data_IF_613307291705
#
_entry.id   IF_613307291705
#
_cell.length_a   1.000
_cell.length_b   1.000
_cell.length_c   1.000
_cell.angle_alpha   90.00
_cell.angle_beta   90.00
_cell.angle_gamma   90.00
#
_symmetry.space_group_name_H-M   'P 1'
#
loop_
_entity.id
_entity.type
_entity.pdbx_description
1 polymer ?
#
# COMPACT_ATOMS: atom_id res chain seq x y z
N UNK A 1 -12.34 21.05 -3.39
CA UNK A 1 -13.41 21.27 -3.16
C UNK A 1 -13.14 21.44 -1.49
N UNK A 2 -14.21 22.75 -0.73
CA UNK A 2 -13.82 23.67 -0.14
C UNK A 2 -13.98 23.17 1.43
N UNK A 3 -13.87 22.29 2.25
CA UNK A 3 -14.24 21.75 3.72
C UNK A 3 -13.61 23.03 4.34
N UNK A 4 -14.03 23.89 4.61
CA UNK A 4 -13.96 25.14 5.67
C UNK A 4 -14.18 24.92 6.82
N UNK A 5 -13.74 23.97 7.73
CA UNK A 5 -13.86 24.18 8.85
C UNK A 5 -12.85 24.80 9.82
N UNK A 6 -14.20 26.46 10.15
CA UNK A 6 -14.08 27.12 11.31
C UNK A 6 -14.55 27.10 12.31
N UNK A 7 -14.63 26.54 13.42
CA UNK A 7 -15.10 27.16 14.69
C UNK A 7 -13.95 27.31 15.99
N UNK A 8 -13.57 27.99 16.03
CA UNK A 8 -13.29 29.02 17.79
C UNK A 8 -13.99 30.37 17.57
N UNK A 9 -14.81 30.20 18.60
CA UNK A 9 -14.99 31.47 19.74
C UNK A 9 -15.51 30.69 20.75
N UNK A 10 -14.58 31.37 22.04
CA UNK A 10 -14.88 31.32 23.35
C UNK A 10 -15.58 32.82 23.78
N UNK A 11 -16.63 33.22 24.52
CA UNK A 11 -16.18 34.34 25.23
C UNK A 11 -15.04 34.42 26.75
N UNK A 12 -15.29 35.86 26.38
CA UNK A 12 -13.68 35.94 27.77
C UNK A 12 -14.29 35.63 29.80
N UNK A 13 -13.28 35.53 30.19
CA UNK A 13 -13.25 35.71 31.61
C UNK A 13 -13.86 36.63 32.48
N UNK A 14 -14.31 35.81 33.61
CA UNK A 14 -14.52 36.70 35.10
C UNK A 14 -14.68 35.07 35.83
N UNK A 15 -14.66 35.24 37.43
CA UNK A 15 -14.16 36.40 38.39
C UNK A 15 -13.45 35.36 39.64
N UNK A 16 -12.94 36.65 40.53
CA UNK A 16 -12.03 35.30 41.67
C UNK A 16 -12.95 35.03 42.78
N UNK A 17 -12.74 34.14 43.28
CA UNK A 17 -12.04 33.99 44.96
C UNK A 17 -13.70 34.43 45.88
N UNK A 18 -13.24 33.70 47.53
CA UNK A 18 -12.73 33.23 48.18
C UNK A 18 -13.45 31.83 49.29
N UNK A 19 -12.67 30.85 49.84
CA UNK A 19 -12.43 30.52 51.47
C UNK A 19 -13.75 30.02 52.13
N UNK A 20 -13.46 28.51 52.56
CA UNK A 20 -12.90 28.44 54.06
C UNK A 20 -13.70 26.58 54.12
N UNK A 21 -12.86 25.95 54.45
CA UNK A 21 -11.70 25.61 55.57
C UNK A 21 -12.36 25.40 56.22
N UNK A 22 -11.95 23.41 56.74
CA UNK A 22 -11.19 22.84 58.26
C UNK A 22 -10.73 21.66 58.25
N UNK A 23 -9.80 21.45 58.14
CA UNK A 23 -8.86 20.58 59.04
C UNK A 23 -9.23 19.11 59.17
N UNK A 24 -8.54 18.14 59.63
CA UNK A 24 -6.72 18.16 60.47
C UNK A 24 -5.74 17.09 59.82
N UNK A 25 -4.78 16.70 60.40
CA UNK A 25 -3.48 16.21 59.71
C UNK A 25 -2.97 15.59 61.46
N UNK A 26 -1.75 15.54 61.57
CA UNK A 26 -1.18 14.04 60.79
C UNK A 26 -0.34 13.27 61.47
N UNK A 27 0.33 12.20 60.44
CA UNK A 27 2.06 12.42 60.88
C UNK A 27 2.57 10.97 60.48
N UNK A 28 3.88 10.86 60.20
CA UNK A 28 5.00 10.78 59.33
C UNK A 28 5.91 9.67 60.91
N UNK A 29 6.70 8.98 60.59
CA UNK A 29 7.77 9.13 59.43
C UNK A 29 8.81 7.81 58.66
N UNK A 30 9.98 7.86 57.65
CA UNK A 30 10.67 7.16 56.55
C UNK A 30 11.91 7.08 57.74
N UNK A 31 12.61 6.07 57.46
CA UNK A 31 13.45 5.76 56.21
C UNK A 31 14.17 4.31 56.16
N UNK A 32 14.76 4.26 54.77
CA UNK A 32 15.99 3.44 54.45
C UNK A 32 16.21 1.72 54.20
N UNK A 33 17.04 1.49 53.31
CA UNK A 33 17.64 0.44 52.89
C UNK A 33 18.97 -0.48 53.94
N UNK A 34 19.06 -1.56 53.41
CA UNK A 34 20.16 -1.99 52.58
C UNK A 34 20.24 -3.97 52.84
N UNK A 35 21.27 -4.78 52.35
CA UNK A 35 21.28 -5.77 51.58
C UNK A 35 22.64 -6.82 52.63
N UNK A 36 22.16 -8.02 52.62
CA UNK A 36 23.33 -9.03 53.73
C UNK A 36 23.48 -10.31 53.15
N UNK A 37 24.38 -10.62 52.36
CA UNK A 37 24.72 -11.81 51.63
C UNK A 37 25.04 -13.37 52.58
N UNK A 38 24.96 -14.18 52.06
CA UNK A 38 25.55 -15.02 52.87
C UNK A 38 26.10 -16.88 51.89
N UNK A 39 27.48 -16.30 52.27
CA UNK A 39 27.79 -17.76 51.78
C UNK A 39 28.11 -19.32 52.41
N UNK A 40 27.97 -20.37 51.68
CA UNK A 40 28.57 -21.86 52.12
C UNK A 40 29.01 -22.66 50.93
N UNK A 41 30.00 -22.78 50.84
CA UNK A 41 31.23 -24.21 50.79
C UNK A 41 31.00 -24.76 49.80
N UNK A 42 31.96 -24.88 48.88
CA UNK A 42 32.65 -25.75 47.81
C UNK A 42 32.75 -27.33 48.42
N UNK A 43 32.51 -27.78 47.28
CA UNK A 43 33.80 -29.53 47.17
C UNK A 43 34.31 -29.49 45.86
N UNK A 44 35.15 -29.68 45.67
CA UNK A 44 36.17 -30.15 44.31
C UNK A 44 36.50 -31.36 44.65
N UNK A 45 36.40 -32.33 43.13
CA UNK A 45 37.34 -33.47 43.05
C UNK A 45 37.57 -33.40 41.30
N UNK A 46 38.33 -33.70 40.50
CA UNK A 46 39.24 -33.65 39.18
C UNK A 46 39.16 -35.16 38.54
N UNK A 47 38.59 -34.56 37.41
CA UNK A 47 39.35 -35.47 35.82
C UNK A 47 39.34 -34.88 34.91
N UNK A 48 40.22 -34.89 33.94
CA UNK A 48 40.38 -34.89 32.74
C UNK A 48 40.88 -36.17 31.87
N UNK A 49 40.86 -36.41 30.60
CA UNK A 49 40.59 -35.10 29.40
C UNK A 49 39.79 -35.55 28.00
N UNK A 50 39.76 -34.72 27.28
CA UNK A 50 39.34 -34.98 26.08
C UNK A 50 38.58 -35.65 25.12
N UNK A 51 37.37 -35.13 24.53
CA UNK A 51 36.95 -35.68 23.12
C UNK A 51 36.50 -34.67 22.77
N UNK A 52 36.99 -34.38 21.07
CA UNK A 52 36.18 -33.81 20.40
C UNK A 52 35.03 -34.35 20.06
N UNK A 53 34.07 -33.29 19.94
CA UNK A 53 32.65 -33.43 19.58
C UNK A 53 32.09 -32.23 18.55
N UNK A 54 32.52 -32.08 16.51
CA UNK A 54 32.11 -31.42 15.96
C UNK A 54 30.40 -30.82 16.10
N UNK A 55 30.05 -29.97 16.98
CA UNK A 55 28.58 -29.41 16.61
C UNK A 55 28.60 -28.43 15.39
N UNK A 56 27.55 -29.54 14.38
CA UNK A 56 27.12 -28.80 13.29
C UNK A 56 26.49 -27.38 13.95
N UNK A 57 26.64 -26.69 13.58
CA UNK A 57 25.66 -25.42 13.68
C UNK A 57 25.13 -24.94 12.55
N UNK A 58 23.80 -25.89 13.11
CA UNK A 58 22.44 -25.91 12.66
C UNK A 58 21.76 -24.58 12.41
N UNK A 59 22.10 -23.46 11.58
CA UNK A 59 21.60 -22.45 11.20
C UNK A 59 20.22 -22.24 11.59
N UNK A 60 19.25 -21.91 13.40
CA UNK A 60 18.02 -21.41 13.50
C UNK A 60 17.75 -20.24 12.69
N UNK A 61 17.27 -20.29 11.51
CA UNK A 61 16.54 -18.79 11.03
C UNK A 61 15.40 -18.21 12.67
N UNK A 62 15.76 -16.96 12.55
CA UNK A 62 14.93 -17.09 14.01
C UNK A 62 13.33 -17.03 13.83
N UNK A 63 12.74 -17.38 14.58
CA UNK A 63 11.21 -18.11 14.76
C UNK A 63 10.44 -16.69 13.71
N UNK A 64 9.86 -16.99 13.11
CA UNK A 64 8.84 -16.14 12.35
C UNK A 64 8.29 -15.06 13.41
N UNK A 65 8.01 -14.15 13.68
CA UNK A 65 6.75 -13.83 14.49
C UNK A 65 5.23 -13.96 14.31
N UNK A 66 4.62 -14.36 14.76
CA UNK A 66 3.02 -14.83 14.09
C UNK A 66 2.37 -13.87 13.85
N UNK A 67 2.56 -12.58 13.57
CA UNK A 67 2.60 -11.18 12.90
C UNK A 67 3.00 -11.48 11.51
N UNK A 68 3.76 -11.97 11.70
CA UNK A 68 4.94 -12.15 9.44
C UNK A 68 4.04 -13.24 8.72
N UNK A 69 3.80 -14.13 9.14
CA UNK A 69 3.00 -15.18 8.77
C UNK A 69 0.76 -14.54 8.51
N UNK A 70 0.80 -13.10 8.57
CA UNK A 70 -0.47 -12.94 8.34
C UNK A 70 -0.28 -11.36 7.73
N UNK A 71 0.70 -10.53 8.19
CA UNK A 71 0.76 -9.08 7.77
C UNK A 71 2.17 -9.14 7.49
N UNK A 72 2.81 -8.53 6.03
CA UNK A 72 3.88 -7.94 5.36
C UNK A 72 4.17 -6.95 6.14
N UNK A 73 6.05 -6.57 6.16
CA UNK A 73 6.22 -5.66 6.40
C UNK A 73 5.85 -4.29 6.35
N UNK A 74 5.35 -3.75 5.08
CA UNK A 74 4.88 -2.72 4.87
C UNK A 74 3.22 -2.49 5.22
N UNK A 75 2.90 -3.18 5.72
CA UNK A 75 1.15 -3.25 5.99
C UNK A 75 1.15 -3.24 7.62
N UNK A 76 2.57 -3.15 8.22
CA UNK A 76 2.84 -2.62 9.71
C UNK A 76 2.17 -0.79 9.82
N UNK A 77 2.17 -0.03 8.86
CA UNK A 77 1.72 1.11 8.60
C UNK A 77 -0.08 1.29 9.33
N UNK A 78 -1.04 0.48 8.98
CA UNK A 78 -1.63 0.31 9.64
C UNK A 78 -2.36 0.04 11.47
N UNK A 79 -0.66 0.32 11.81
CA UNK A 79 -0.38 0.43 12.76
C UNK A 79 -0.09 1.72 13.22
N UNK A 80 1.01 2.18 12.24
CA UNK A 80 1.82 3.42 12.59
C UNK A 80 0.81 4.91 12.78
N UNK A 81 -0.53 4.41 11.83
CA UNK A 81 -1.99 5.62 11.79
C UNK A 81 -2.55 5.52 13.37
N UNK A 82 -2.85 4.68 14.04
CA UNK A 82 -3.21 4.52 15.24
C UNK A 82 -2.53 5.24 16.55
N UNK A 83 -1.30 4.95 16.24
CA UNK A 83 0.06 5.18 16.91
C UNK A 83 0.38 6.59 17.07
N UNK A 84 0.33 7.33 15.79
CA UNK A 84 0.34 8.67 15.69
C UNK A 84 -0.55 9.47 15.77
N UNK A 85 -1.46 8.98 15.59
CA UNK A 85 -3.24 9.31 15.88
C UNK A 85 -3.21 9.95 17.73
N UNK A 86 -2.46 8.87 18.51
CA UNK A 86 -2.62 9.06 20.24
C UNK A 86 -1.25 9.77 19.86
N UNK A 87 -0.10 9.39 19.96
CA UNK A 87 0.98 10.18 19.76
C UNK A 87 0.99 12.18 19.91
N UNK A 88 0.34 12.02 18.75
CA UNK A 88 0.20 13.49 18.26
C UNK A 88 -1.07 13.95 19.00
N UNK A 89 -2.49 13.38 19.02
CA UNK A 89 -2.95 14.08 20.13
C UNK A 89 -2.45 14.49 21.43
N UNK A 90 -2.15 13.28 22.06
CA UNK A 90 -1.07 13.50 23.49
C UNK A 90 0.49 14.45 23.11
N UNK A 91 0.73 14.81 22.24
CA UNK A 91 1.63 15.84 22.26
C UNK A 91 1.15 17.70 22.44
N UNK A 92 -0.51 17.39 21.16
CA UNK A 92 -1.29 18.92 21.49
C UNK A 92 -1.40 18.72 22.82
N UNK A 93 -2.62 18.17 23.32
CA UNK A 93 -2.89 18.26 24.84
C UNK A 93 -1.95 18.80 25.80
N UNK A 94 -0.72 18.29 25.73
CA UNK A 94 0.36 18.54 26.52
C UNK A 94 1.14 19.77 26.03
N UNK A 95 1.38 20.12 24.70
CA UNK A 95 2.06 21.47 24.45
C UNK A 95 1.15 22.64 24.48
N UNK A 96 -0.03 22.63 24.26
CA UNK A 96 -1.11 23.76 24.15
C UNK A 96 -1.39 24.13 23.32
N UNK A 97 -2.29 25.57 22.89
CA UNK A 97 -2.25 25.76 21.30
C UNK A 97 -1.27 26.95 21.35
N UNK A 98 -0.02 26.66 20.70
CA UNK A 98 0.82 27.25 20.25
C UNK A 98 0.92 27.75 19.01
N UNK A 99 0.57 29.00 18.43
CA UNK A 99 0.74 29.57 17.05
C UNK A 99 2.11 28.73 16.13
N UNK A 100 1.47 28.10 15.06
CA UNK A 100 2.88 27.32 14.48
C UNK A 100 2.47 27.47 12.97
N UNK A 101 3.45 27.10 12.29
CA UNK A 101 2.85 26.74 10.92
C UNK A 101 1.88 26.09 10.49
N UNK A 102 1.60 24.79 11.05
CA UNK A 102 1.14 23.70 10.87
C UNK A 102 -0.47 23.97 11.58
N UNK A 103 -0.74 24.84 12.65
CA UNK A 103 -1.74 25.09 13.21
C UNK A 103 -2.60 26.20 12.65
N UNK A 104 -2.25 26.78 11.86
CA UNK A 104 -2.59 27.40 10.72
C UNK A 104 -3.06 26.59 9.23
N UNK A 105 -4.59 26.94 9.69
CA UNK A 105 -5.15 26.07 8.33
C UNK A 105 -5.23 26.63 6.35
N UNK A 106 -4.66 27.55 6.52
CA UNK A 106 -4.11 28.64 5.18
C UNK A 106 -2.56 28.01 4.91
N UNK A 107 -2.26 27.18 5.45
CA UNK A 107 -0.73 27.12 5.32
C UNK A 107 -0.60 26.45 3.59
N UNK A 108 0.94 26.36 3.19
CA UNK A 108 1.13 25.91 1.87
C UNK A 108 0.36 24.54 1.84
N UNK A 109 1.17 23.53 2.42
CA UNK A 109 0.79 22.10 2.49
C UNK A 109 -0.69 21.77 2.38
N UNK A 110 -1.56 22.27 3.73
CA UNK A 110 -2.50 22.30 3.96
C UNK A 110 -3.53 22.40 2.16
N UNK A 111 -3.25 23.74 1.63
CA UNK A 111 -3.94 24.24 0.58
C UNK A 111 -4.15 23.71 -0.44
N UNK A 112 -2.63 23.54 -1.01
CA UNK A 112 -2.14 22.81 -2.38
C UNK A 112 -2.52 21.14 -2.30
N UNK A 113 -1.50 20.35 -1.45
CA UNK A 113 -2.08 19.23 -1.17
C UNK A 113 -2.75 18.40 -0.36
N UNK A 114 -3.06 18.78 0.85
CA UNK A 114 -4.21 17.72 1.51
C UNK A 114 -5.74 18.44 1.51
N UNK A 115 -6.10 19.33 0.89
CA UNK A 115 -7.24 19.65 0.30
C UNK A 115 -7.78 19.30 -1.31
N UNK A 116 -6.74 18.68 -1.74
CA UNK A 116 -6.72 17.99 -2.92
C UNK A 116 -6.16 16.48 -3.22
N UNK A 117 -6.46 15.75 -1.86
CA UNK A 117 -5.05 14.61 -1.36
C UNK A 117 -5.89 13.04 -2.83
N UNK A 118 -6.92 12.98 -2.35
CA UNK A 118 -7.68 12.26 -3.92
C UNK A 118 -6.62 12.49 -5.02
N UNK A 119 -6.66 13.56 -5.70
CA UNK A 119 -6.22 13.98 -6.66
C UNK A 119 -4.86 13.51 -6.83
N UNK A 120 -3.62 14.28 -6.21
CA UNK A 120 -2.71 13.98 -5.50
C UNK A 120 -2.50 12.88 -6.02
N UNK A 121 -3.06 11.78 -4.89
CA UNK A 121 -3.02 10.60 -4.67
C UNK A 121 -3.25 9.76 -6.19
N UNK A 122 -4.12 10.09 -7.11
CA UNK A 122 -4.58 9.69 -8.31
C UNK A 122 -3.72 9.88 -9.43
N UNK A 123 -2.95 11.26 -9.49
CA UNK A 123 -2.38 11.93 -10.89
C UNK A 123 -0.88 11.07 -10.49
N UNK A 124 -0.56 10.75 -9.26
CA UNK A 124 0.71 9.91 -8.88
C UNK A 124 0.69 8.54 -9.00
N UNK A 125 -0.30 7.91 -8.87
CA UNK A 125 -1.01 6.62 -8.80
C UNK A 125 -1.15 6.23 -10.44
N UNK A 126 -1.79 6.64 -11.28
CA UNK A 126 -1.83 6.71 -12.33
C UNK A 126 -0.46 6.80 -13.33
N UNK A 127 0.46 8.07 -13.14
CA UNK A 127 1.85 8.31 -13.43
C UNK A 127 2.50 6.97 -13.44
N UNK A 128 2.75 6.43 -12.47
CA UNK A 128 3.16 5.26 -11.89
C UNK A 128 2.82 4.08 -12.45
N UNK A 129 1.65 3.70 -12.52
CA UNK A 129 0.85 2.59 -13.44
C UNK A 129 1.38 2.83 -14.75
N UNK A 130 1.12 3.60 -15.67
CA UNK A 130 1.64 4.24 -16.74
C UNK A 130 3.29 3.90 -16.95
N UNK A 131 3.59 4.81 -16.53
CA UNK A 131 5.40 4.29 -16.44
C UNK A 131 6.11 3.08 -16.14
N UNK A 132 5.29 2.50 -15.32
CA UNK A 132 5.73 1.04 -14.73
C UNK A 132 5.25 0.07 -15.30
N UNK A 133 4.06 -0.43 -15.55
CA UNK A 133 3.24 -1.10 -16.51
C UNK A 133 2.88 -0.88 -17.79
N UNK A 134 2.68 0.29 -18.56
CA UNK A 134 1.96 1.11 -19.90
C UNK A 134 3.13 -0.07 -20.74
N UNK A 135 4.34 -0.26 -20.68
CA UNK A 135 4.88 -0.51 -21.94
C UNK A 135 4.99 -2.34 -21.77
N UNK A 136 3.97 -2.68 -21.13
CA UNK A 136 3.54 -4.43 -21.60
C UNK A 136 2.46 -4.08 -22.27
N UNK A 137 1.77 -3.62 -22.07
CA UNK A 137 0.46 -3.40 -22.70
C UNK A 137 0.69 -2.80 -24.49
N UNK A 138 1.42 -1.87 -24.69
CA UNK A 138 1.81 -1.74 -26.24
C UNK A 138 2.68 -2.94 -26.71
N UNK A 139 3.42 -3.75 -25.97
CA UNK A 139 4.07 -4.53 -26.62
C UNK A 139 3.25 -5.93 -26.92
N UNK A 140 2.57 -6.15 -26.02
CA UNK A 140 1.26 -7.06 -26.77
C UNK A 140 0.41 -6.90 -27.41
N UNK A 141 -0.19 -5.69 -28.21
CA UNK A 141 -0.46 -5.10 -28.78
C UNK A 141 0.18 -5.55 -30.07
N UNK A 142 1.27 -4.98 -30.14
CA UNK A 142 2.57 -5.32 -31.44
C UNK A 142 2.41 -6.67 -31.84
N UNK A 143 2.82 -7.71 -30.70
CA UNK A 143 3.14 -8.91 -30.41
C UNK A 143 1.79 -9.78 -31.48
N UNK A 144 0.60 -9.17 -30.82
CA UNK A 144 -0.87 -9.73 -31.55
C UNK A 144 -0.83 -9.32 -32.92
N UNK A 145 -0.57 -8.26 -33.29
CA UNK A 145 -1.11 -7.18 -34.36
C UNK A 145 -0.05 -8.28 -35.52
N UNK A 146 1.19 -8.74 -35.06
CA UNK A 146 2.19 -9.42 -36.02
C UNK A 146 1.86 -10.66 -36.47
N UNK A 147 1.44 -11.51 -34.99
CA UNK A 147 0.82 -12.71 -35.15
C UNK A 147 -0.20 -12.55 -36.52
N UNK A 148 -1.34 -11.85 -36.21
CA UNK A 148 -2.36 -11.76 -37.15
C UNK A 148 -2.15 -11.21 -38.49
N UNK A 149 -1.30 -10.49 -38.69
CA UNK A 149 -0.71 -10.40 -40.00
C UNK A 149 0.15 -11.38 -40.56
N UNK A 150 0.66 -12.21 -39.59
CA UNK A 150 1.76 -13.94 -40.26
C UNK A 150 0.43 -14.72 -40.58
N UNK A 151 -0.58 -15.00 -39.74
CA UNK A 151 -1.59 -15.82 -40.05
C UNK A 151 -2.43 -15.69 -41.57
N UNK A 152 -2.79 -14.08 -42.41
CA UNK A 152 -3.21 -14.18 -43.31
C UNK A 152 -2.08 -14.38 -44.17
N UNK A 153 -0.51 -14.03 -44.36
CA UNK A 153 0.43 -14.74 -45.37
C UNK A 153 0.74 -16.28 -45.22
N UNK A 154 0.20 -16.88 -44.54
CA UNK A 154 0.10 -18.23 -44.55
C UNK A 154 -1.17 -18.76 -45.45
N UNK A 155 -2.20 -18.20 -45.00
CA UNK A 155 -3.41 -18.28 -45.70
C UNK A 155 -3.33 -18.20 -47.43
N UNK A 156 -2.46 -17.40 -47.73
CA UNK A 156 -2.01 -16.76 -48.97
C UNK A 156 -1.74 -17.98 -49.69
N UNK A 157 -0.61 -18.44 -49.43
CA UNK A 157 0.18 -19.57 -49.87
C UNK A 157 0.00 -21.09 -50.47
N UNK A 158 -1.80 -21.37 -49.68
CA UNK A 158 -2.20 -22.87 -49.64
C UNK A 158 -3.27 -22.85 -51.17
N UNK A 159 -3.46 -21.96 -51.90
CA UNK A 159 -4.22 -22.29 -53.20
C UNK A 159 -3.42 -21.85 -54.83
N UNK A 160 -2.37 -23.21 -55.14
CA UNK A 160 -2.32 -22.82 -56.18
C UNK A 160 -2.41 -24.34 -56.83
N UNK A 161 -3.41 -25.10 -57.76
CA UNK A 161 -3.00 -26.38 -57.86
C UNK A 161 -1.61 -27.06 -59.08
N UNK A 162 -1.33 -28.14 -58.91
CA UNK A 162 -0.24 -28.32 -59.76
C UNK A 162 -1.45 -29.13 -61.28
N UNK A 163 -0.55 -28.04 -62.16
CA UNK A 163 -0.78 -28.87 -63.92
C UNK A 163 0.40 -29.55 -64.23
N UNK A 164 0.07 -31.13 -64.40
CA UNK A 164 1.91 -31.74 -64.99
C UNK A 164 1.37 -31.04 -66.52
N UNK A 165 2.69 -30.83 -66.98
CA UNK A 165 2.79 -31.34 -68.33
C UNK A 165 4.35 -32.02 -68.42
N UNK A 166 4.18 -32.78 -69.22
CA UNK A 166 5.20 -33.92 -69.77
C UNK A 166 6.28 -33.38 -71.21
N UNK A 167 7.23 -33.47 -71.29
CA UNK A 167 7.77 -33.74 -72.72
C UNK A 167 9.35 -33.75 -72.61
N UNK A 168 10.01 -34.42 -73.08
CA UNK A 168 11.72 -34.79 -73.18
C UNK A 168 12.27 -33.73 -73.67
N UNK A 169 13.77 -33.51 -72.75
CA UNK A 169 15.02 -33.39 -73.56
C UNK A 169 16.28 -33.79 -73.07
N UNK A 170 16.97 -34.31 -73.43
CA UNK A 170 18.55 -34.88 -73.40
C UNK A 170 19.60 -34.03 -72.42
N UNK A 171 21.02 -34.81 -72.47
CA UNK A 171 21.97 -34.15 -72.26
C UNK A 171 22.46 -33.82 -70.26
N UNK A 172 23.60 -34.03 -70.12
CA UNK A 172 25.02 -35.04 -70.29
C UNK A 172 25.79 -35.52 -69.02
N UNK A 173 26.55 -35.83 -69.26
CA UNK A 173 27.36 -37.07 -68.84
C UNK A 173 28.37 -36.68 -67.58
N UNK A 174 28.46 -37.10 -66.47
CA UNK A 174 30.36 -37.27 -65.40
C UNK A 174 29.46 -37.03 -64.19
N UNK A 175 30.67 -38.03 -63.15
CA UNK A 175 31.08 -38.64 -63.26
C UNK A 175 31.76 -38.94 -61.79
N UNK A 176 32.40 -40.30 -61.57
CA UNK A 176 33.11 -40.59 -60.02
C UNK A 176 31.93 -41.40 -59.19
N UNK A 177 31.87 -41.93 -58.37
CA UNK A 177 32.75 -43.22 -58.25
C UNK A 177 32.99 -43.64 -56.55
N UNK A 178 32.13 -44.34 -56.04
CA UNK A 178 32.91 -45.48 -55.06
C UNK A 178 33.98 -45.06 -53.86
N UNK A 179 33.76 -45.00 -52.71
CA UNK A 179 33.90 -46.23 -51.86
C UNK A 179 33.33 -46.61 -50.06
N UNK A 180 33.27 -47.89 -50.18
CA UNK A 180 32.82 -48.11 -48.60
C UNK A 180 33.60 -48.05 -47.75
N UNK A 181 33.50 -47.78 -46.38
CA UNK A 181 34.22 -47.87 -45.02
C UNK A 181 33.71 -48.60 -43.95
N UNK A 182 33.15 -50.54 -43.81
CA UNK A 182 32.34 -50.83 -42.83
C UNK A 182 33.43 -50.43 -41.69
N UNK A 183 32.50 -49.58 -40.19
CA UNK A 183 32.92 -50.25 -39.04
C UNK A 183 31.81 -50.08 -38.02
N UNK A 184 31.52 -51.18 -37.30
CA UNK A 184 30.52 -51.25 -36.45
C UNK A 184 31.45 -51.42 -35.01
N UNK A 185 31.04 -51.53 -33.99
CA UNK A 185 29.74 -50.75 -33.12
C UNK A 185 29.90 -49.61 -31.97
N UNK A 186 29.67 -48.63 -31.31
CA UNK A 186 29.82 -48.41 -29.90
C UNK A 186 28.50 -47.73 -29.88
N UNK A 187 27.85 -48.21 -28.68
CA UNK A 187 26.89 -48.12 -28.24
C UNK A 187 26.91 -46.97 -27.09
N UNK A 188 26.05 -45.35 -27.37
CA UNK A 188 26.12 -44.12 -26.57
C UNK A 188 24.69 -43.59 -26.12
N UNK A 189 24.51 -43.92 -24.84
CA UNK A 189 23.24 -43.62 -24.44
C UNK A 189 23.27 -41.83 -24.40
N UNK A 190 22.84 -41.22 -25.53
CA UNK A 190 22.27 -40.11 -25.62
C UNK A 190 21.17 -39.57 -24.78
N UNK A 191 21.62 -38.65 -23.44
CA UNK A 191 20.41 -38.20 -22.75
C UNK A 191 20.19 -37.38 -23.22
N UNK A 192 18.90 -37.33 -23.65
CA UNK A 192 18.00 -36.10 -24.24
C UNK A 192 17.51 -35.47 -22.72
N UNK A 193 18.65 -33.88 -22.58
CA UNK A 193 18.50 -33.38 -21.84
C UNK A 193 17.56 -31.89 -22.24
N UNK A 194 16.60 -31.14 -22.20
CA UNK A 194 16.09 -30.50 -22.97
C UNK A 194 17.13 -29.07 -22.76
N UNK A 195 17.27 -28.46 -23.74
CA UNK A 195 18.11 -26.81 -23.95
C UNK A 195 17.66 -26.04 -22.67
N UNK A 196 19.12 -25.81 -21.87
CA UNK A 196 19.06 -25.25 -20.80
C UNK A 196 18.29 -23.87 -21.48
N UNK A 197 16.94 -23.85 -20.39
CA UNK A 197 16.34 -22.59 -21.02
C UNK A 197 16.76 -20.54 -21.21
N UNK A 198 16.34 -20.57 -22.45
CA UNK A 198 16.42 -18.88 -21.92
C UNK A 198 15.99 -18.46 -21.22
N UNK A 199 15.94 -17.28 -20.53
CA UNK A 199 15.06 -16.20 -19.26
C UNK A 199 14.58 -15.98 -19.94
N UNK A 200 13.54 -16.48 -19.87
CA UNK A 200 12.00 -15.99 -20.74
C UNK A 200 11.80 -14.79 -19.75
N UNK A 201 12.08 -13.34 -20.48
CA UNK A 201 12.18 -11.87 -20.02
C UNK A 201 10.50 -12.07 -19.12
N UNK A 202 10.24 -11.81 -17.93
CA UNK A 202 9.08 -11.87 -17.23
C UNK A 202 8.08 -11.27 -17.76
N UNK A 203 7.50 -11.18 -18.41
CA UNK A 203 6.35 -10.28 -19.36
C UNK A 203 5.34 -10.40 -18.46
N UNK A 204 5.23 -8.85 -17.75
CA UNK A 204 3.94 -8.64 -16.86
C UNK A 204 2.68 -8.75 -17.79
N UNK A 205 1.24 -9.32 -16.96
CA UNK A 205 0.18 -9.95 -18.32
C UNK A 205 0.02 -8.47 -18.31
N UNK A 206 -1.32 -7.92 -19.46
CA UNK A 206 -1.85 -6.88 -19.36
C UNK A 206 -3.18 -6.52 -18.41
N UNK A 207 -3.79 -7.97 -18.26
CA UNK A 207 -4.38 -8.17 -17.27
C UNK A 207 -4.38 -6.89 -15.97
N UNK A 208 -2.77 -7.17 -15.65
CA UNK A 208 -2.40 -6.47 -13.81
C UNK A 208 -2.45 -5.04 -14.32
N UNK A 209 -2.38 -4.45 -15.38
CA UNK A 209 -2.82 -3.03 -15.94
C UNK A 209 -4.69 -3.04 -15.54
N UNK A 210 -5.00 -3.34 -16.05
CA UNK A 210 -6.72 -3.31 -15.67
C UNK A 210 -7.23 -3.49 -14.34
N UNK A 211 -6.45 -4.81 -13.95
CA UNK A 211 -6.22 -4.99 -12.43
C UNK A 211 -6.16 -4.04 -11.67
N UNK A 212 -5.18 -2.82 -11.65
CA UNK A 212 -4.71 -1.96 -11.01
C UNK A 212 -5.63 -0.60 -10.75
N UNK A 213 -6.15 -0.47 -12.90
CA UNK A 213 -7.32 0.54 -12.72
C UNK A 213 -8.22 -0.04 -12.10
N UNK A 214 -8.52 -1.12 -12.16
CA UNK A 214 -9.81 -1.52 -11.06
C UNK A 214 -10.06 -1.55 -9.77
N UNK A 215 -8.66 -1.77 -9.07
CA UNK A 215 -8.89 -1.56 -7.82
C UNK A 215 -8.89 0.22 -7.22
N UNK A 216 -8.01 0.91 -8.24
CA UNK A 216 -8.22 2.37 -8.10
C UNK A 216 -9.30 3.02 -8.19
N UNK A 217 -10.37 2.32 -9.35
CA UNK A 217 -11.71 2.83 -9.40
C UNK A 217 -12.59 2.53 -8.37
N UNK A 218 -12.37 1.45 -7.54
CA UNK A 218 -12.83 1.29 -6.09
C UNK A 218 -12.77 2.16 -5.18
N UNK A 219 -11.28 2.30 -5.06
CA UNK A 219 -10.69 3.28 -4.11
C UNK A 219 -11.18 4.37 -4.00
N UNK A 220 -11.54 4.92 -5.52
CA UNK A 220 -11.83 6.25 -5.70
C UNK A 220 -13.24 6.33 -5.37
N UNK A 221 -14.39 5.01 -5.99
CA UNK A 221 -15.55 5.16 -5.84
C UNK A 221 -16.17 4.88 -3.97
N UNK A 222 -15.36 4.76 -3.61
CA UNK A 222 -15.34 4.38 -1.73
C UNK A 222 -15.02 5.84 -0.92
N UNK A 223 -13.91 6.35 -1.82
CA UNK A 223 -13.71 8.03 -0.96
C UNK A 223 -15.04 9.15 -1.51
N UNK A 224 -15.56 9.02 -2.46
CA UNK A 224 -16.59 9.59 -3.55
C UNK A 224 -18.10 9.16 -3.05
N UNK A 225 -18.63 7.92 -2.51
CA UNK A 225 -19.79 7.62 -1.92
C UNK A 225 -19.51 7.94 -0.47
N UNK A 226 -18.56 7.82 0.52
CA UNK A 226 -18.05 7.94 1.79
C UNK A 226 -18.52 9.81 2.05
N UNK A 227 -17.56 10.54 1.06
CA UNK A 227 -17.88 11.97 1.39
C UNK A 227 -19.35 12.84 0.55
N UNK A 228 -19.88 12.63 -0.83
CA UNK A 228 -20.70 13.17 -1.56
C UNK A 228 -21.93 12.01 -2.07
N UNK A 229 -21.90 10.88 -1.50
CA UNK A 229 -23.46 10.13 -1.84
C UNK A 229 -24.66 10.66 -2.08
N UNK A 230 -25.31 9.70 -3.44
CA UNK A 230 -25.86 10.61 -4.45
C UNK A 230 -27.39 10.49 -4.01
N UNK A 231 -28.12 10.48 -2.91
CA UNK A 231 -29.59 10.10 -2.54
C UNK A 231 -29.65 11.54 -1.20
N UNK A 232 -28.91 11.96 -1.09
CA UNK A 232 -29.40 12.98 -0.03
C UNK A 232 -27.85 13.69 0.89
N UNK A 233 -28.00 14.16 1.58
CA UNK A 233 -26.57 14.65 2.62
C UNK A 233 -25.73 13.09 2.82
N UNK A 234 -24.89 13.58 2.65
CA UNK A 234 -23.61 12.39 2.23
C UNK A 234 -23.27 11.64 3.37
N UNK A 235 -22.67 10.44 3.88
CA UNK A 235 -22.35 9.55 4.81
C UNK A 235 -22.08 10.41 6.29
N UNK A 236 -21.08 11.35 5.71
CA UNK A 236 -20.48 11.78 7.10
C UNK A 236 -21.75 12.95 7.85
N UNK A 237 -22.21 13.26 6.76
CA UNK A 237 -23.83 14.30 7.50
C UNK A 237 -24.59 13.50 7.94
N UNK A 238 -25.07 12.20 7.48
CA UNK A 238 -26.02 11.22 8.42
C UNK A 238 -25.66 10.54 9.51
N UNK A 239 -24.20 10.51 9.71
CA UNK A 239 -23.48 10.00 10.38
C UNK A 239 -23.15 11.00 11.80
N UNK A 240 -23.34 12.42 11.60
CA UNK A 240 -22.96 13.38 12.09
C UNK A 240 -24.49 13.51 12.86
N UNK A 241 -26.13 13.60 11.77
CA UNK A 241 -26.83 13.85 12.77
C UNK A 241 -27.16 12.58 13.66
N UNK A 242 -26.94 11.13 13.04
CA UNK A 242 -27.36 10.15 13.97
C UNK A 242 -26.59 9.84 15.11
N UNK A 243 -25.34 10.59 15.30
CA UNK A 243 -24.52 10.40 16.70
C UNK A 243 -25.31 11.91 17.44
N UNK A 244 -26.16 12.48 17.06
CA UNK A 244 -26.75 13.75 17.84
C UNK A 244 -26.29 15.40 17.27
N UNK A 245 -25.52 14.85 16.30
CA UNK A 245 -25.48 16.37 15.57
C UNK A 245 -26.55 17.45 14.51
N UNK A 246 -27.29 18.83 15.32
CA UNK A 246 -28.18 19.22 15.20
C UNK A 246 -27.60 20.80 14.67
N UNK A 247 -28.28 21.28 13.39
CA UNK A 247 -28.61 22.36 13.05
C UNK A 247 -29.31 23.17 13.43
N UNK A 248 -28.11 24.86 14.34
CA UNK A 248 -29.41 26.15 14.85
C UNK A 248 -30.37 26.21 13.34
N UNK A 249 -30.81 25.94 12.38
CA UNK A 249 -31.60 26.38 11.47
C UNK A 249 -32.77 25.03 11.61
N UNK A 250 -33.98 25.49 11.36
CA UNK A 250 -34.67 23.63 11.23
C UNK A 250 -34.80 23.17 10.31
N UNK A 251 -34.97 22.03 10.50
CA UNK A 251 -35.38 21.36 8.69
C UNK A 251 -33.93 21.24 8.19
N UNK A 252 -32.58 21.08 8.64
CA UNK A 252 -31.48 21.06 7.49
C UNK A 252 -30.57 20.30 8.09
N UNK A 253 -30.37 19.27 7.28
CA UNK A 253 -29.90 17.50 7.50
C UNK A 253 -28.62 17.70 7.38
N UNK A 254 -27.80 18.50 6.60
CA UNK A 254 -26.34 18.55 5.48
C UNK A 254 -25.87 20.02 5.95
N UNK A 255 -24.01 19.52 6.61
CA UNK A 255 -23.41 20.20 6.99
C UNK A 255 -23.57 21.69 6.30
N UNK A 256 -23.28 21.81 5.45
CA UNK A 256 -23.26 22.83 3.80
C UNK A 256 -24.28 23.35 4.02
N UNK A 257 -25.58 22.98 4.14
CA UNK A 257 -26.82 23.41 3.74
C UNK A 257 -26.83 24.64 4.79
N UNK A 258 -26.86 23.88 5.87
CA UNK A 258 -26.98 24.53 7.32
C UNK A 258 -25.95 26.16 7.42
N UNK A 259 -24.76 25.70 7.12
CA UNK A 259 -23.86 26.50 7.12
C UNK A 259 -24.19 27.99 5.76
N UNK A 260 -24.74 27.23 4.59
CA UNK A 260 -25.23 28.27 3.55
C UNK A 260 -26.00 29.20 3.70
N UNK A 261 -26.63 28.90 5.06
CA UNK A 261 -28.09 29.85 5.66
C UNK A 261 -28.12 30.41 7.00
N UNK A 262 -26.62 30.58 6.64
CA UNK A 262 -25.87 31.37 8.58
C UNK A 262 -26.24 30.68 9.40
N UNK A 263 -26.50 29.30 9.52
CA UNK A 263 -26.79 27.85 10.78
C UNK A 263 -25.24 27.73 11.19
N UNK A 264 -25.45 27.42 12.55
CA UNK A 264 -24.26 26.72 13.16
C UNK A 264 -24.44 25.02 13.26
N UNK A 265 -23.82 24.16 13.82
CA UNK A 265 -23.95 22.97 13.93
C UNK A 265 -23.21 23.36 15.12
N UNK A 266 -24.00 21.87 16.38
CA UNK A 266 -24.37 21.69 18.11
C UNK A 266 -24.21 20.30 18.09
N UNK A 267 -23.30 19.38 18.79
CA UNK A 267 -23.89 18.53 19.29
C UNK A 267 -23.17 17.60 17.86
N UNK A 268 -23.14 15.77 18.13
CA UNK A 268 -23.00 14.88 17.30
C UNK A 268 -21.14 14.41 17.06
N UNK A 269 -20.83 13.58 16.39
CA UNK A 269 -19.20 13.35 16.22
C UNK A 269 -19.25 13.71 14.52
N UNK A 270 -18.67 14.66 14.43
CA UNK A 270 -17.80 15.12 12.98
C UNK A 270 -16.54 14.27 12.97
N UNK A 271 -16.88 13.41 11.56
CA UNK A 271 -15.87 12.90 10.89
C UNK A 271 -14.84 13.83 10.28
N UNK A 272 -13.44 13.46 11.16
CA UNK A 272 -12.28 14.12 10.52
C UNK A 272 -12.24 13.66 8.84
N UNK A 273 -12.17 14.18 8.02
CA UNK A 273 -12.16 14.22 6.90
C UNK A 273 -10.66 13.89 5.89
N UNK A 274 -9.92 15.00 6.90
CA UNK A 274 -8.23 14.94 6.67
C UNK A 274 -7.74 13.24 6.73
N UNK A 275 -7.85 12.82 8.51
CA UNK A 275 -7.96 11.50 8.70
C UNK A 275 -8.38 10.00 8.26
N UNK A 276 -9.33 10.22 7.34
CA UNK A 276 -9.79 9.16 6.67
C UNK A 276 -9.18 9.50 5.37
N UNK A 277 -9.11 10.60 4.80
CA UNK A 277 -8.64 10.65 3.17
C UNK A 277 -7.37 10.34 2.88
N UNK A 278 -6.33 10.91 4.27
CA UNK A 278 -5.01 10.16 4.22
C UNK A 278 -4.47 9.16 4.38
N UNK A 279 -5.46 8.40 5.11
CA UNK A 279 -4.97 7.51 5.66
C UNK A 279 -5.64 6.31 4.62
N UNK A 280 -6.64 6.59 3.81
CA UNK A 280 -6.88 5.64 2.98
C UNK A 280 -6.09 5.65 1.43
N UNK A 281 -5.82 6.94 1.54
CA UNK A 281 -4.75 7.27 0.26
C UNK A 281 -3.25 6.44 0.52
N UNK A 282 -2.81 7.16 1.75
CA UNK A 282 -1.56 5.82 1.78
C UNK A 282 -1.62 4.29 1.89
N UNK A 283 -3.04 3.69 2.57
CA UNK A 283 -3.22 2.08 2.41
C UNK A 283 -3.04 1.94 1.20
N UNK A 284 -4.02 2.49 0.06
CA UNK A 284 -4.21 1.80 -1.32
C UNK A 284 -2.76 2.33 -1.63
N UNK A 285 -1.91 3.46 -1.87
CA UNK A 285 -0.71 3.53 -2.31
C UNK A 285 0.62 2.21 -2.12
N UNK A 286 0.15 2.28 -0.61
CA UNK A 286 1.10 1.34 -0.42
C UNK A 286 0.79 -0.32 -0.70
N UNK A 287 -0.38 -0.52 -0.97
CA UNK A 287 -0.48 -1.92 -1.18
C UNK A 287 -0.52 -2.21 -3.18
N UNK A 288 -0.52 -0.76 -3.68
CA UNK A 288 -0.08 -1.20 -5.28
C UNK A 288 1.51 -0.97 -5.41
N UNK A 289 1.68 -0.67 -4.22
CA UNK A 289 3.40 -0.65 -4.37
C UNK A 289 4.16 -1.74 -3.59
N UNK A 290 3.26 -2.95 -3.31
CA UNK A 290 3.57 -4.61 -2.76
C UNK A 290 4.75 -5.21 -3.86
N UNK A 291 4.46 -5.00 -4.76
CA UNK A 291 5.01 -5.49 -5.83
C UNK A 291 6.82 -5.15 -5.74
N UNK A 292 6.98 -4.14 -5.44
CA UNK A 292 8.21 -3.82 -5.70
C UNK A 292 8.60 -3.79 -3.60
N UNK A 293 7.88 -3.79 -2.89
CA UNK A 293 8.18 -4.16 -1.29
C UNK A 293 8.12 -5.77 -0.93
N UNK A 294 7.47 -6.80 -1.86
CA UNK A 294 7.60 -8.35 -1.67
C UNK A 294 8.61 -8.87 -2.51
N UNK A 295 8.73 -8.43 -3.74
CA UNK A 295 9.18 -9.07 -4.69
C UNK A 295 10.41 -8.68 -5.42
N UNK A 296 11.76 -8.80 -4.89
CA UNK A 296 13.31 -8.36 -4.67
C UNK A 296 12.98 -7.98 -6.31
N UNK A 297 12.92 -9.00 -7.38
CA UNK A 297 12.89 -8.90 -8.65
C UNK A 297 12.75 -8.03 -9.19
N UNK A 298 11.56 -7.57 -9.07
CA UNK A 298 10.69 -6.60 -9.70
C UNK A 298 11.91 -4.82 -9.47
N UNK A 299 12.58 -5.09 -8.57
CA UNK A 299 13.59 -3.68 -8.50
C UNK A 299 14.76 -4.12 -9.40
N UNK A 300 14.97 -5.30 -10.21
CA UNK A 300 16.02 -5.73 -11.21
C UNK A 300 15.49 -5.74 -12.19
N UNK A 301 13.96 -5.97 -12.83
CA UNK A 301 13.72 -5.51 -13.73
C UNK A 301 13.26 -4.26 -14.10
N UNK A 302 13.46 -3.20 -12.92
CA UNK A 302 13.64 -1.42 -13.27
C UNK A 302 14.37 -1.42 -13.41
N UNK A 303 16.21 -2.26 -13.33
CA UNK A 303 17.38 -1.73 -13.21
C UNK A 303 18.01 -0.40 -14.33
N UNK A 304 17.21 -0.49 -15.23
CA UNK A 304 17.87 0.30 -16.07
C UNK A 304 16.45 1.21 -16.88
N UNK A 305 15.68 1.23 -16.10
CA UNK A 305 14.33 2.34 -16.24
C UNK A 305 14.45 3.23 -15.31
N UNK A 306 15.18 4.31 -15.42
CA UNK A 306 15.27 5.72 -14.46
C UNK A 306 13.87 6.74 -14.43
N UNK A 307 12.81 6.38 -15.45
CA UNK A 307 11.39 7.06 -15.00
C UNK A 307 10.48 5.88 -14.33
N UNK A 308 10.60 4.84 -14.64
CA UNK A 308 9.61 3.75 -13.79
C UNK A 308 10.57 3.66 -12.38
N UNK A 309 11.62 3.84 -11.86
CA UNK A 309 12.35 4.15 -10.21
C UNK A 309 11.96 5.07 -9.84
N UNK A 310 12.17 6.45 -10.48
CA UNK A 310 11.16 7.69 -9.85
C UNK A 310 9.73 8.13 -10.18
N UNK A 311 9.12 7.29 -10.73
CA UNK A 311 7.50 7.04 -10.34
C UNK A 311 7.33 5.95 -8.94
N UNK A 312 8.42 4.65 -8.40
CA UNK A 312 8.09 4.06 -7.33
C UNK A 312 8.33 5.21 -6.25
N UNK A 313 9.50 6.20 -6.75
CA UNK A 313 10.04 7.04 -5.55
C UNK A 313 9.31 8.23 -5.11
N UNK A 314 8.28 8.44 -6.08
CA UNK A 314 7.10 9.94 -6.18
C UNK A 314 6.06 9.40 -5.17
N UNK A 315 5.57 7.67 -5.33
CA UNK A 315 4.86 7.15 -4.78
C UNK A 315 5.07 6.87 -3.07
N UNK A 316 6.35 7.03 -2.67
CA UNK A 316 6.70 6.68 -1.63
C UNK A 316 7.03 8.03 -0.77
N UNK A 317 7.31 9.34 -1.75
CA UNK A 317 7.56 10.65 -1.30
C UNK A 317 5.76 11.14 -0.69
N UNK A 318 4.99 10.76 -1.87
CA UNK A 318 3.41 11.28 -1.49
C UNK A 318 3.23 10.37 -0.30
N UNK A 319 3.06 9.33 -0.13
CA UNK A 319 3.09 8.66 1.33
C UNK A 319 3.47 9.05 2.73
N UNK A 320 4.93 9.42 2.43
CA UNK A 320 5.88 9.71 3.13
C UNK A 320 5.20 11.64 4.37
N UNK A 321 4.69 12.18 2.62
CA UNK A 321 3.95 13.57 3.02
C UNK A 321 2.71 13.14 3.56
N UNK A 322 1.69 11.94 3.38
CA UNK A 322 0.49 12.15 3.86
C UNK A 322 0.70 11.67 5.14
N UNK A 323 1.31 10.67 5.45
CA UNK A 323 2.32 10.39 7.17
C UNK A 323 2.49 11.24 7.76
N UNK A 324 3.08 12.75 7.14
CA UNK A 324 3.55 13.56 7.72
C UNK A 324 1.99 14.65 8.50
N UNK A 325 1.19 14.45 6.96
CA UNK A 325 0.28 15.72 7.26
C UNK A 325 -0.79 15.02 8.13
N UNK A 326 -0.85 13.63 7.96
CA UNK A 326 -2.27 12.69 9.30
C UNK A 326 -0.82 13.06 10.22
N UNK A 327 0.07 12.92 10.86
CA UNK A 327 0.64 13.48 12.48
C UNK A 327 0.41 15.09 12.49
N UNK A 328 0.48 15.81 11.71
CA UNK A 328 0.10 17.41 11.91
C UNK A 328 -1.27 17.94 12.20
N UNK A 329 -2.08 16.85 11.34
CA UNK A 329 -3.93 16.73 11.85
C UNK A 329 -4.08 16.41 13.51
N UNK A 330 -3.06 15.37 13.67
CA UNK A 330 -3.44 14.77 14.93
C UNK A 330 -3.01 15.52 15.96
N UNK A 331 -2.18 16.51 16.17
CA UNK A 331 -1.34 17.56 16.19
C UNK A 331 -1.97 18.33 16.91
N UNK A 332 -2.80 19.42 15.73
CA UNK A 332 -3.09 20.55 15.44
C UNK A 332 -5.18 20.54 15.43
N UNK A 333 -5.33 19.40 14.98
CA UNK A 333 -6.99 19.86 14.55
C UNK A 333 -7.95 19.03 15.28
N UNK A 334 -9.05 18.70 15.61
CA UNK A 334 -10.27 17.89 15.65
C UNK A 334 -10.16 17.08 17.30
N UNK A 335 -11.19 17.21 17.52
CA UNK A 335 -11.29 16.16 18.89
C UNK A 335 -10.84 15.00 18.92
N UNK A 336 -10.40 13.75 19.65
CA UNK A 336 -10.35 12.72 19.47
C UNK A 336 -10.96 11.45 18.84
N UNK A 337 -12.38 11.71 19.79
CA UNK A 337 -13.36 10.61 18.92
C UNK A 337 -13.69 11.04 17.15
N UNK A 338 -13.54 12.52 16.46
CA UNK A 338 -13.52 12.93 15.30
C UNK A 338 -12.01 12.30 14.54
N UNK A 339 -11.39 12.41 15.50
CA UNK A 339 -9.63 11.61 14.49
C UNK A 339 -10.07 10.19 14.19
N UNK A 340 -10.62 9.07 15.46
CA UNK A 340 -10.37 8.02 15.47
C UNK A 340 -11.49 7.80 14.70
N UNK A 341 -12.64 8.25 14.36
CA UNK A 341 -14.01 8.00 13.34
C UNK A 341 -13.66 8.19 11.73
N UNK A 342 -12.69 9.34 11.64
CA UNK A 342 -11.95 9.86 10.34
C UNK A 342 -11.01 8.32 10.42
N UNK A 343 -10.25 8.18 11.00
CA UNK A 343 -8.96 6.91 10.42
C UNK A 343 -9.57 5.87 10.74
N UNK A 344 -11.21 5.17 11.05
CA UNK A 344 -11.33 3.76 11.16
C UNK A 344 -12.46 3.26 9.76
N UNK A 345 -12.51 5.04 9.17
CA UNK A 345 -13.19 4.27 8.00
C UNK A 345 -12.26 4.58 6.94
N UNK A 346 -10.93 5.30 7.01
CA UNK A 346 -9.73 5.53 6.33
C UNK A 346 -9.17 3.66 6.17
N UNK A 347 -9.20 2.98 7.55
CA UNK A 347 -8.66 1.74 7.22
C UNK A 347 -9.66 0.96 6.86
N UNK A 348 -10.65 0.94 7.11
CA UNK A 348 -11.85 -0.02 6.58
C UNK A 348 -11.93 -0.46 5.03
N UNK A 349 -11.91 0.31 4.22
CA UNK A 349 -11.44 -0.05 3.00
C UNK A 349 -10.53 -1.07 2.26
N UNK A 350 -9.31 -0.87 3.02
CA UNK A 350 -8.15 -1.09 2.79
C UNK A 350 -7.97 -2.90 3.35
N UNK A 351 -8.67 -3.00 4.95
CA UNK A 351 -9.04 -4.08 5.23
C UNK A 351 -10.10 -5.01 4.71
N UNK A 352 -11.71 -4.35 4.19
CA UNK A 352 -12.21 -5.45 3.31
C UNK A 352 -11.96 -5.40 1.86
N UNK A 353 -11.00 -4.78 1.41
CA UNK A 353 -10.36 -5.55 0.43
C UNK A 353 -9.63 -5.83 0.17
N UNK A 354 -7.87 -5.15 0.36
CA UNK A 354 -6.42 -6.26 0.68
C UNK A 354 -6.43 -7.05 1.54
N UNK A 355 -6.78 -7.34 2.57
CA UNK A 355 -6.78 -7.89 3.78
C UNK A 355 -7.60 -9.45 3.38
N UNK A 356 -8.58 -9.19 3.14
CA UNK A 356 -9.69 -9.79 2.91
C UNK A 356 -10.08 -10.38 1.37
N UNK A 357 -11.16 -9.56 0.86
CA UNK A 357 -11.31 -9.65 -0.59
C UNK A 357 -10.56 -10.34 -1.83
N UNK A 358 -9.50 -9.32 -1.94
CA UNK A 358 -8.50 -9.85 -2.86
C UNK A 358 -7.33 -10.81 -2.63
N UNK A 359 -7.33 -11.53 -1.36
CA UNK A 359 -6.70 -12.59 -1.15
C UNK A 359 -7.49 -13.82 -1.58
N UNK A 360 -8.91 -13.64 -1.88
CA UNK A 360 -9.96 -14.81 -2.09
C UNK A 360 -10.40 -14.80 -3.79
N UNK A 361 -10.64 -13.50 -4.42
CA UNK A 361 -11.24 -13.28 -5.68
C UNK A 361 -10.08 -13.16 -6.82
N UNK A 362 -10.08 -14.11 -7.83
CA UNK A 362 -9.17 -14.47 -8.90
C UNK A 362 -9.40 -12.57 -9.65
N UNK A 363 -10.44 -11.80 -9.31
CA UNK A 363 -10.25 -10.58 -9.67
C UNK A 363 -10.57 -9.53 -8.92
N UNK A 364 -10.21 -8.11 -8.77
CA UNK A 364 -8.95 -8.17 -9.44
C UNK A 364 -7.72 -8.86 -8.87
N UNK A 365 -7.44 -9.37 -7.74
CA UNK A 365 -6.50 -9.94 -6.72
C UNK A 365 -5.68 -8.78 -6.39
N UNK A 366 -4.95 -9.78 -5.67
CA UNK A 366 -3.77 -8.75 -5.07
C UNK A 366 -2.96 -8.61 -6.15
N UNK A 367 -2.03 -7.20 -5.66
CA UNK A 367 -1.01 -6.38 -6.83
C UNK A 367 0.05 -7.20 -7.07
N UNK A 368 0.94 -8.15 -5.91
CA UNK A 368 1.82 -8.62 -6.34
C UNK A 368 1.81 -10.46 -6.70
N UNK A 369 1.06 -10.67 -6.50
CA UNK A 369 0.22 -11.70 -7.57
C UNK A 369 0.70 -11.97 -8.97
N UNK A 370 0.70 -10.42 -9.81
CA UNK A 370 0.54 -10.00 -10.85
C UNK A 370 1.96 -10.60 -11.66
N UNK A 371 3.01 -10.72 -10.82
CA UNK A 371 4.31 -11.07 -11.64
C UNK A 371 4.55 -12.19 -11.58
N UNK A 372 3.80 -13.42 -10.74
CA UNK A 372 4.80 -14.67 -10.47
C UNK A 372 4.24 -15.79 -11.62
N UNK A 373 3.24 -15.33 -12.92
CA UNK A 373 2.78 -15.87 -14.15
C UNK A 373 3.01 -15.37 -15.63
#
# INVERSE_FOLDING_TARGET
>A
MEYSSIHQRKPPLEGNIPFSARDRAPDSPIPMQTAVAHELTNNSLTSAPSSSSSSLSSSLSPPETIFSQYLLPYQFLCFFFPIALVLGSLFGTIGGDRPSYFSNKRNLLNVLFVKNGWGWTSVVFLIYLAVVFGKAVFRQEQSQSNNASGLDQVEGNVLRPQEQDFVNAGLSISAFQNVQVDQEPQSMVGTNLPPRGSIESAQIPVNTFAKALFRWGLATLYWWLISQWFFGPGLFDRFFVLTGGTCSVDGHWSQYNCRRQGGHWSGGIDISGHMFLLSHACLFLMEELSVFLNVPEAWTALRNRTSAKYAVWSVIGLCSLWCWMLLMTSVYYHHLMEKTTGLFFGMLFWFCTYVTTYKVLPFPGMPDQAVIL
#
